data_IF_443097902712
#
_entry.id   IF_443097902712
#
_cell.length_a   1.000
_cell.length_b   1.000
_cell.length_c   1.000
_cell.angle_alpha   90.00
_cell.angle_beta   90.00
_cell.angle_gamma   90.00
#
_symmetry.space_group_name_H-M   'P 1'
#
loop_
_entity.id
_entity.type
_entity.pdbx_description
1 polymer ?
#
# COMPACT_ATOMS: atom_id res chain seq x y z
N UNK A 1 23.65 28.77 -6.27
CA UNK A 1 23.00 27.93 -4.79
C UNK A 1 24.06 26.88 -4.98
N UNK A 2 24.62 26.62 -3.49
CA UNK A 2 25.86 25.76 -4.04
C UNK A 2 25.68 24.69 -3.85
N UNK A 3 26.18 23.72 -5.01
CA UNK A 3 26.03 21.85 -4.87
C UNK A 3 26.53 21.78 -3.62
N UNK A 4 26.38 21.48 -2.55
CA UNK A 4 27.08 20.76 -1.39
C UNK A 4 26.96 19.41 -1.48
N UNK A 5 28.41 18.80 -1.80
CA UNK A 5 28.27 17.21 -1.66
C UNK A 5 28.35 16.59 -0.23
N UNK A 6 27.55 15.61 -0.18
CA UNK A 6 27.55 14.55 0.69
C UNK A 6 26.56 13.45 0.41
N UNK A 7 27.27 12.62 -0.98
CA UNK A 7 26.50 11.18 -0.92
C UNK A 7 26.66 10.36 0.34
N UNK A 8 25.80 11.17 0.86
CA UNK A 8 25.94 10.00 2.61
C UNK A 8 25.50 9.10 2.57
N UNK A 9 26.06 7.54 2.72
CA UNK A 9 25.56 6.24 3.46
C UNK A 9 24.67 6.68 4.78
N UNK A 10 23.49 5.77 4.53
CA UNK A 10 22.59 5.57 5.52
C UNK A 10 21.73 5.23 5.32
N UNK A 11 20.96 5.12 6.14
CA UNK A 11 19.17 4.74 6.00
C UNK A 11 18.16 5.43 6.00
N UNK A 12 17.53 5.21 4.85
CA UNK A 12 16.67 5.68 4.28
C UNK A 12 15.29 5.10 4.53
N UNK A 13 13.91 5.89 4.58
CA UNK A 13 12.33 5.56 4.47
C UNK A 13 11.93 6.18 3.27
N UNK A 14 11.52 5.43 2.86
CA UNK A 14 10.76 5.25 1.07
C UNK A 14 8.86 5.16 1.66
N UNK A 15 8.11 6.06 0.84
CA UNK A 15 6.71 5.83 0.83
C UNK A 15 6.34 5.07 -0.43
N UNK A 16 5.44 4.82 -0.69
CA UNK A 16 4.72 4.35 -2.06
C UNK A 16 2.99 4.65 -1.93
N UNK A 17 2.69 5.24 -2.34
CA UNK A 17 1.07 4.83 -2.97
C UNK A 17 1.19 4.92 -4.20
N UNK A 18 -0.41 3.51 -4.74
CA UNK A 18 -0.60 3.41 -5.82
C UNK A 18 -1.82 3.24 -5.70
N UNK A 19 -2.48 3.56 -7.04
CA UNK A 19 -4.27 3.80 -7.01
C UNK A 19 -4.34 2.76 -8.65
N UNK A 20 -5.15 1.81 -8.25
CA UNK A 20 -5.48 0.79 -9.81
C UNK A 20 -7.02 0.85 -9.81
N UNK A 21 -7.24 1.60 -11.09
CA UNK A 21 -8.87 0.91 -11.42
C UNK A 21 -9.00 0.24 -12.38
N UNK A 22 -9.65 -1.53 -12.46
CA UNK A 22 -10.10 -2.23 -12.96
C UNK A 22 -11.61 -1.94 -13.42
N UNK A 23 -12.04 -1.82 -14.46
CA UNK A 23 -13.11 -1.99 -14.72
C UNK A 23 -13.09 -3.52 -15.89
N UNK A 24 -14.36 -4.56 -14.99
CA UNK A 24 -14.94 -5.30 -16.08
C UNK A 24 -16.05 -5.45 -16.77
N UNK A 25 -15.83 -5.52 -18.27
CA UNK A 25 -17.14 -5.72 -18.85
C UNK A 25 -17.76 -6.66 -19.17
N UNK A 26 -17.64 -7.50 -19.17
CA UNK A 26 -17.66 -8.92 -19.52
C UNK A 26 -17.98 -9.72 -18.74
N UNK A 27 -17.49 -9.55 -17.76
CA UNK A 27 -17.91 -10.67 -16.04
C UNK A 27 -17.96 -9.42 -14.90
N UNK A 28 -18.75 -10.28 -14.02
CA UNK A 28 -19.05 -9.51 -13.02
C UNK A 28 -17.79 -9.89 -11.80
N UNK A 29 -17.06 -9.34 -11.50
CA UNK A 29 -15.91 -9.40 -10.54
C UNK A 29 -16.06 -9.72 -9.33
N UNK A 30 -17.55 -9.56 -8.57
CA UNK A 30 -17.79 -9.93 -7.25
C UNK A 30 -17.74 -11.66 -6.84
N UNK A 31 -17.66 -12.18 -7.61
CA UNK A 31 -17.33 -13.32 -6.91
C UNK A 31 -15.99 -13.77 -6.46
N UNK A 32 -15.01 -13.47 -7.54
CA UNK A 32 -13.32 -13.41 -7.29
C UNK A 32 -13.37 -11.76 -6.59
N UNK A 33 -13.85 -10.65 -5.72
CA UNK A 33 -13.77 -9.72 -5.30
C UNK A 33 -13.54 -10.33 -3.58
N UNK A 34 -14.92 -11.11 -3.61
CA UNK A 34 -15.13 -12.13 -2.54
C UNK A 34 -14.33 -12.86 -2.03
N UNK A 35 -13.70 -14.14 -3.07
CA UNK A 35 -12.72 -15.00 -2.92
C UNK A 35 -11.10 -14.07 -1.81
N UNK A 36 -11.12 -12.77 -2.45
CA UNK A 36 -9.80 -12.10 -1.76
C UNK A 36 -10.14 -12.15 -0.25
N UNK A 37 -10.97 -12.21 0.30
CA UNK A 37 -10.78 -11.74 1.43
C UNK A 37 -10.74 -13.09 2.01
N UNK A 38 -10.69 -14.06 1.92
CA UNK A 38 -9.71 -15.16 2.43
C UNK A 38 -8.57 -15.32 2.03
N UNK A 39 -7.65 -14.96 1.28
CA UNK A 39 -6.30 -14.82 1.05
C UNK A 39 -5.15 -14.88 1.66
N UNK A 40 -3.88 -15.50 1.78
CA UNK A 40 -2.98 -15.61 3.47
C UNK A 40 -1.91 -15.00 2.45
N UNK A 41 -1.93 -14.39 1.46
CA UNK A 41 -0.68 -14.29 0.78
C UNK A 41 -1.60 -13.43 -0.73
N UNK A 42 -0.82 -12.59 -0.90
CA UNK A 42 -0.72 -11.51 -2.29
C UNK A 42 0.70 -10.96 -2.76
N UNK A 43 1.52 -11.21 -4.10
CA UNK A 43 2.25 -10.83 -4.33
C UNK A 43 3.71 -11.01 -3.60
N UNK A 44 3.39 -12.32 -2.92
CA UNK A 44 4.36 -12.84 -2.26
C UNK A 44 4.66 -11.92 -0.79
N UNK A 45 4.10 -11.62 -0.29
CA UNK A 45 3.72 -11.16 1.03
C UNK A 45 2.27 -11.93 1.47
N UNK A 46 2.41 -11.96 2.99
CA UNK A 46 1.34 -12.73 3.80
C UNK A 46 0.22 -11.61 4.08
N UNK A 47 -0.52 -12.08 4.26
CA UNK A 47 -1.89 -11.56 4.70
C UNK A 47 -1.97 -11.57 5.84
N UNK A 48 -1.77 -10.73 7.27
CA UNK A 48 -1.68 -10.49 8.66
C UNK A 48 -3.29 -10.36 9.10
N UNK A 49 -3.84 -9.69 8.35
CA UNK A 49 -5.28 -9.34 8.88
C UNK A 49 -6.04 -8.95 7.45
N UNK A 50 -7.72 -9.26 7.32
CA UNK A 50 -8.80 -9.02 6.54
C UNK A 50 -9.25 -8.20 7.16
N UNK A 51 -9.90 -7.13 7.22
CA UNK A 51 -11.09 -5.91 7.48
C UNK A 51 -11.93 -5.53 6.52
N UNK A 52 -13.35 -5.89 7.21
CA UNK A 52 -14.37 -5.19 6.48
C UNK A 52 -14.58 -3.44 6.18
N UNK A 53 -14.49 -3.00 5.43
CA UNK A 53 -14.89 -1.27 6.22
C UNK A 53 -16.19 -1.33 4.95
N UNK A 54 -17.42 -0.94 5.96
CA UNK A 54 -18.49 -0.64 5.33
C UNK A 54 -18.78 0.67 5.16
N UNK A 55 -19.63 0.45 4.07
CA UNK A 55 -20.24 2.30 3.35
C UNK A 55 -18.72 2.41 2.32
N UNK A 56 -18.54 1.79 1.69
CA UNK A 56 -17.73 2.03 0.67
C UNK A 56 -17.75 0.90 -0.36
N UNK A 57 -18.50 1.07 -1.34
CA UNK A 57 -18.80 0.82 -2.77
C UNK A 57 -19.83 -0.45 -2.18
N UNK A 58 -20.31 -1.05 -2.89
CA UNK A 58 -20.73 -2.36 -3.42
C UNK A 58 -19.73 -3.40 -2.09
N UNK A 59 -18.81 -3.56 -1.76
CA UNK A 59 -18.10 -4.38 -0.86
C UNK A 59 -16.94 -3.50 -0.33
N UNK A 60 -16.05 -3.71 -0.11
CA UNK A 60 -14.73 -3.28 0.20
C UNK A 60 -13.92 -3.79 1.88
N UNK A 61 -12.41 -4.47 1.13
CA UNK A 61 -11.94 -4.78 1.95
C UNK A 61 -10.44 -4.52 2.46
N UNK A 62 -9.94 -4.08 3.75
CA UNK A 62 -8.53 -3.83 3.69
C UNK A 62 -7.97 -4.85 3.96
N UNK A 63 -6.81 -4.72 3.45
CA UNK A 63 -5.69 -6.33 3.97
C UNK A 63 -4.40 -4.99 4.40
N UNK A 64 -4.40 -5.77 5.38
CA UNK A 64 -2.80 -5.93 6.31
C UNK A 64 -1.59 -6.26 5.93
N UNK A 65 -0.60 -6.18 5.34
CA UNK A 65 0.45 -7.13 4.99
C UNK A 65 1.35 -7.03 6.09
N UNK A 66 2.34 -8.28 5.88
CA UNK A 66 3.53 -8.14 6.97
C UNK A 66 4.74 -7.74 6.67
N UNK A 67 4.85 -7.00 5.34
CA UNK A 67 5.78 -6.59 5.01
C UNK A 67 5.61 -4.96 4.89
N UNK A 68 4.98 -4.70 5.78
CA UNK A 68 4.14 -3.73 6.23
C UNK A 68 3.30 -2.42 5.26
N UNK A 69 2.72 -3.14 4.47
CA UNK A 69 1.85 -2.69 3.38
C UNK A 69 0.32 -2.75 4.04
N UNK A 70 -0.42 -1.80 3.17
CA UNK A 70 -1.79 -1.49 2.84
C UNK A 70 -2.58 -1.69 2.30
N UNK A 71 -3.64 -2.60 1.81
CA UNK A 71 -4.55 -2.35 0.97
C UNK A 71 -5.60 -2.53 0.85
N UNK A 72 -6.22 -1.39 0.42
CA UNK A 72 -7.78 -1.16 -0.02
C UNK A 72 -8.45 -1.40 -1.15
N UNK A 73 -8.80 -2.63 -1.33
CA UNK A 73 -9.84 -2.89 -2.44
C UNK A 73 -11.44 -2.84 -1.73
N UNK A 74 -11.63 -2.09 -3.17
CA UNK A 74 -13.42 -1.80 -3.49
C UNK A 74 -14.05 -2.28 -4.88
N UNK A 75 -15.19 -2.85 -4.57
CA UNK A 75 -15.38 -3.40 -5.84
C UNK A 75 -17.10 -2.56 -5.87
N UNK A 76 -17.31 -2.02 -6.82
CA UNK A 76 -18.88 -1.49 -7.40
C UNK A 76 -19.01 -1.64 -8.37
N UNK A 77 -20.44 -2.31 -8.55
CA UNK A 77 -20.73 -2.71 -10.12
C UNK A 77 -19.66 -3.29 -10.48
N UNK A 78 -19.48 -3.01 -11.81
CA UNK A 78 -18.08 -4.21 -12.35
C UNK A 78 -16.75 -3.07 -12.36
N UNK A 79 -16.56 -2.22 -11.33
CA UNK A 79 -15.22 -1.86 -11.35
C UNK A 79 -14.31 -2.56 -10.12
N UNK A 80 -13.53 -2.63 -9.59
CA UNK A 80 -12.70 -2.62 -8.81
C UNK A 80 -11.81 -1.70 -8.89
N UNK A 81 -11.80 -1.11 -7.26
CA UNK A 81 -10.24 -0.10 -7.26
C UNK A 81 -9.73 -0.38 -6.11
N UNK A 82 -8.04 0.03 -6.08
CA UNK A 82 -7.57 -0.62 -5.16
C UNK A 82 -6.61 0.49 -4.89
N UNK A 83 -6.11 0.99 -3.50
CA UNK A 83 -5.39 1.70 -3.42
C UNK A 83 -4.01 1.05 -2.03
N UNK A 84 -3.14 1.15 -2.55
CA UNK A 84 -2.37 0.62 -1.61
C UNK A 84 -1.00 1.60 -1.14
N UNK A 85 -0.60 1.33 0.04
CA UNK A 85 0.06 1.91 0.56
C UNK A 85 1.47 1.21 1.54
N UNK A 86 2.30 1.14 0.78
CA UNK A 86 3.90 0.50 1.77
C UNK A 86 4.61 1.59 1.98
N UNK A 87 5.29 1.22 2.87
CA UNK A 87 6.57 2.00 3.38
C UNK A 87 7.60 0.69 3.77
N UNK A 88 8.64 1.16 3.15
CA UNK A 88 10.37 0.71 3.08
C UNK A 88 11.27 1.25 3.57
N UNK A 89 11.91 0.35 4.46
CA UNK A 89 13.59 0.63 4.92
C UNK A 89 14.80 0.41 4.00
N UNK A 90 15.72 1.05 3.33
CA UNK A 90 16.83 1.19 2.91
C UNK A 90 17.93 1.37 3.43
N UNK A 91 19.31 0.87 3.30
CA UNK A 91 20.34 1.33 3.16
C UNK A 91 21.16 1.68 1.99
N UNK A 92 21.35 2.92 2.30
CA UNK A 92 22.16 3.29 0.53
C UNK A 92 23.98 3.24 1.23
N UNK A 93 24.49 2.29 1.07
CA UNK A 93 26.11 2.22 0.74
C UNK A 93 27.04 3.35 -0.10
N UNK A 94 27.98 4.20 0.48
CA UNK A 94 28.43 5.02 -0.29
C UNK A 94 29.44 3.95 -1.07
N UNK A 95 29.70 4.84 -2.03
CA UNK A 95 31.17 4.21 -2.89
C UNK A 95 32.36 4.42 -2.96
N UNK A 96 32.95 3.41 -2.09
CA UNK A 96 34.09 3.03 -1.51
C UNK A 96 34.46 2.87 -0.05
N UNK A 97 33.25 2.83 0.74
CA UNK A 97 32.92 2.32 2.20
C UNK A 97 34.04 1.24 2.49
N UNK A 98 35.32 1.49 3.64
CA UNK A 98 35.41 0.20 4.40
C UNK A 98 34.25 -0.50 4.79
N UNK A 99 34.50 -1.87 5.02
CA UNK A 99 34.14 -3.00 6.39
C UNK A 99 33.91 -2.50 7.26
N UNK A 100 33.35 -0.83 7.39
CA UNK A 100 32.71 -0.77 8.80
C UNK A 100 31.46 -0.86 9.17
N UNK A 101 31.22 -1.88 10.13
CA UNK A 101 29.87 -2.57 10.58
C UNK A 101 28.68 -1.22 10.09
N UNK A 102 27.88 -1.93 9.75
CA UNK A 102 26.54 -1.17 9.30
C UNK A 102 26.08 -0.53 10.75
N UNK A 103 25.84 0.35 10.44
CA UNK A 103 24.81 1.02 11.61
C UNK A 103 23.35 -0.19 11.82
N UNK A 104 23.38 0.02 13.20
CA UNK A 104 22.14 -0.39 14.17
C UNK A 104 20.79 0.31 12.77
N UNK A 105 19.65 -0.46 12.16
CA UNK A 105 19.00 0.15 11.83
C UNK A 105 17.61 0.32 12.79
N UNK A 106 17.08 1.56 12.20
CA UNK A 106 16.22 2.43 12.78
C UNK A 106 14.95 1.59 12.85
N UNK A 107 13.71 2.23 13.61
CA UNK A 107 12.40 1.88 13.67
C UNK A 107 12.05 1.34 11.91
N UNK A 108 11.40 0.59 11.91
CA UNK A 108 10.23 0.08 10.94
C UNK A 108 9.18 1.27 10.71
N UNK A 109 9.11 1.93 9.44
CA UNK A 109 7.70 3.08 9.01
C UNK A 109 6.92 1.85 10.22
N UNK A 110 5.76 2.55 10.87
CA UNK A 110 4.44 1.98 10.86
C UNK A 110 2.95 2.60 10.00
N UNK A 111 2.57 1.45 8.98
CA UNK A 111 2.02 1.73 8.27
C UNK A 111 0.49 1.90 8.76
N UNK A 112 0.37 1.09 9.91
CA UNK A 112 -0.99 0.83 10.58
C UNK A 112 -1.68 2.54 11.16
N UNK A 113 -0.35 3.86 11.52
CA UNK A 113 -0.65 4.82 11.41
C UNK A 113 -1.49 5.66 10.56
N UNK A 114 -1.34 4.71 9.14
CA UNK A 114 -2.32 5.79 7.95
C UNK A 114 -3.90 5.09 7.94
N UNK A 115 -4.08 3.87 8.14
CA UNK A 115 -5.39 3.07 7.71
C UNK A 115 -6.12 4.21 8.15
N UNK A 116 -6.71 5.08 9.04
CA UNK A 116 -7.78 5.71 8.75
C UNK A 116 -7.71 6.92 7.80
N UNK A 117 -6.68 7.26 7.21
CA UNK A 117 -6.48 8.25 6.05
C UNK A 117 -6.63 7.28 4.98
N UNK A 118 -5.96 5.89 4.24
CA UNK A 118 -6.38 5.48 3.41
C UNK A 118 -7.62 5.36 2.93
N UNK A 119 -8.24 4.84 4.08
CA UNK A 119 -10.01 4.36 4.48
C UNK A 119 -10.62 6.29 3.80
N UNK A 120 -10.26 6.99 4.07
CA UNK A 120 -10.80 8.57 3.89
C UNK A 120 -10.71 8.85 2.38
N UNK A 121 -9.19 8.83 1.95
CA UNK A 121 -8.95 9.19 0.71
C UNK A 121 -9.37 7.96 -0.44
N UNK A 122 -9.97 6.52 -0.32
CA UNK A 122 -10.59 5.88 -0.89
C UNK A 122 -12.22 6.55 -1.28
N UNK A 123 -12.54 6.93 0.00
CA UNK A 123 -13.68 7.29 0.42
C UNK A 123 -14.30 8.98 -0.70
N UNK A 124 -13.12 9.92 -0.96
CA UNK A 124 -12.86 11.02 -1.83
C UNK A 124 -12.98 10.16 -3.42
N UNK A 125 -11.65 9.71 -3.37
CA UNK A 125 -11.72 8.82 -4.87
C UNK A 125 -12.89 8.42 -5.38
N UNK A 126 -13.47 7.20 -4.73
CA UNK A 126 -15.10 6.60 -4.79
C UNK A 126 -16.05 7.89 -5.05
N UNK A 127 -15.70 8.81 -4.38
CA UNK A 127 -17.12 9.96 -4.73
C UNK A 127 -16.79 10.71 -6.04
N UNK A 128 -15.76 10.70 -6.43
CA UNK A 128 -15.17 11.43 -7.78
C UNK A 128 -15.30 10.99 -8.67
N UNK A 129 -15.09 9.84 -8.65
CA UNK A 129 -15.74 8.85 -10.00
C UNK A 129 -16.98 8.56 -9.98
N UNK A 130 -17.76 8.50 -9.24
CA UNK A 130 -19.81 8.95 -9.47
C UNK A 130 -19.89 10.10 -10.18
N UNK A 131 -18.89 10.99 -9.85
CA UNK A 131 -19.30 12.12 -10.32
C UNK A 131 -19.29 12.74 -11.79
N UNK A 132 -18.13 12.20 -12.50
CA UNK A 132 -17.45 11.83 -13.49
C UNK A 132 -18.38 11.57 -14.71
#
# INVERSE_FOLDING_TARGET
GERGGEDGAGWYKGYQASLTAELHKETDPRPEFEASSTLTEIEGAGVERVERVPDLGDRAYLLIMDDNSLRLNVVEGGAVVTLALSASLSYNESEGGSEEEMPDAPEEPETLAYQGHLINDMRDVMKALKTG
#
